data_IF_114650359442
#
_entry.id   IF_114650359442
#
_cell.length_a   1.000
_cell.length_b   1.000
_cell.length_c   1.000
_cell.angle_alpha   90.00
_cell.angle_beta   90.00
_cell.angle_gamma   90.00
#
_symmetry.space_group_name_H-M   'P 1'
#
loop_
_entity.id
_entity.type
_entity.pdbx_description
1 polymer ?
#
# COMPACT_ATOMS: atom_id res chain seq x y z
N UNK A 1 29.35 60.74 28.69
CA UNK A 1 29.74 60.13 30.29
C UNK A 1 29.57 59.07 30.18
N UNK A 2 30.37 57.88 29.69
CA UNK A 2 30.83 57.21 30.90
C UNK A 2 30.35 55.48 31.08
N UNK A 3 30.55 54.67 30.81
CA UNK A 3 32.11 53.46 31.28
C UNK A 3 31.86 52.59 32.02
N UNK A 4 31.73 51.24 31.01
CA UNK A 4 32.74 50.24 31.92
C UNK A 4 32.34 50.15 32.94
N UNK A 5 31.68 49.04 33.57
CA UNK A 5 32.63 47.68 33.91
C UNK A 5 32.20 46.03 34.36
N UNK A 6 32.65 45.23 33.90
CA UNK A 6 32.69 43.62 34.14
C UNK A 6 33.18 43.92 35.81
N UNK A 7 32.99 42.35 36.02
CA UNK A 7 33.68 42.18 37.29
C UNK A 7 34.35 40.70 36.81
N UNK A 8 35.58 40.35 37.23
CA UNK A 8 35.97 38.67 36.62
C UNK A 8 36.19 37.74 37.56
N UNK A 9 36.14 36.40 37.44
CA UNK A 9 36.84 35.44 38.24
C UNK A 9 36.51 35.01 39.28
N UNK A 10 35.88 33.63 39.24
CA UNK A 10 36.57 32.38 39.69
C UNK A 10 37.18 32.27 41.38
N UNK A 11 36.69 30.99 41.75
CA UNK A 11 37.35 29.96 41.24
C UNK A 11 36.97 28.28 41.81
N UNK A 12 37.63 27.20 41.06
CA UNK A 12 37.30 25.99 41.09
C UNK A 12 36.85 25.08 42.00
N UNK A 13 36.13 23.93 41.51
CA UNK A 13 36.92 22.67 41.94
C UNK A 13 36.57 21.88 40.90
N UNK A 14 37.59 20.49 40.65
CA UNK A 14 37.62 19.55 40.14
C UNK A 14 36.81 18.32 40.94
N UNK A 15 36.38 17.56 39.85
CA UNK A 15 36.51 15.86 40.40
C UNK A 15 36.01 15.20 39.17
N UNK A 16 36.63 14.18 38.61
CA UNK A 16 36.75 13.10 38.01
C UNK A 16 35.89 12.35 36.68
N UNK A 17 36.65 12.35 35.76
CA UNK A 17 36.26 11.90 34.78
C UNK A 17 35.68 10.16 34.71
N UNK A 18 34.66 9.41 34.44
CA UNK A 18 34.22 8.46 34.59
C UNK A 18 34.22 7.76 33.43
N UNK A 19 34.94 6.79 32.66
CA UNK A 19 35.04 6.27 31.31
C UNK A 19 34.20 4.91 31.58
N UNK A 20 33.16 4.84 30.85
CA UNK A 20 32.16 3.63 30.44
C UNK A 20 32.87 2.81 29.53
N UNK A 21 33.66 1.79 29.72
CA UNK A 21 34.10 0.97 29.35
C UNK A 21 33.71 0.36 28.12
N UNK A 22 34.42 0.50 26.79
CA UNK A 22 33.40 -0.48 25.94
C UNK A 22 34.08 -1.54 25.54
N UNK A 23 32.73 -2.61 26.28
CA UNK A 23 32.22 -3.92 25.25
C UNK A 23 32.68 -3.75 24.32
N UNK A 24 33.59 -4.54 23.88
CA UNK A 24 33.61 -4.97 22.29
C UNK A 24 33.04 -6.65 22.55
N UNK A 25 31.32 -6.72 21.82
CA UNK A 25 31.24 -7.85 21.68
C UNK A 25 31.48 -8.57 19.99
N UNK A 26 32.71 -8.56 20.12
CA UNK A 26 33.32 -9.33 19.19
C UNK A 26 31.91 -10.52 18.61
N UNK A 27 31.19 -10.82 17.76
CA UNK A 27 30.51 -10.90 16.45
C UNK A 27 31.51 -11.46 16.02
N UNK A 28 31.40 -13.26 15.92
CA UNK A 28 31.89 -14.36 15.65
C UNK A 28 31.22 -14.08 13.91
N UNK A 29 32.18 -13.64 13.39
CA UNK A 29 31.81 -13.79 11.58
C UNK A 29 31.66 -15.39 11.11
N UNK A 30 30.52 -15.89 11.34
CA UNK A 30 30.15 -17.15 10.58
C UNK A 30 30.37 -16.91 9.03
N UNK A 31 31.14 -18.07 8.58
CA UNK A 31 31.24 -17.79 7.55
C UNK A 31 29.68 -17.91 6.61
N UNK A 32 29.69 -16.37 5.60
CA UNK A 32 28.96 -16.92 4.33
C UNK A 32 29.91 -18.37 3.17
N UNK A 33 29.33 -19.27 3.33
CA UNK A 33 28.97 -20.58 2.61
C UNK A 33 29.01 -19.40 0.96
N UNK A 34 30.09 -19.27 0.46
CA UNK A 34 30.05 -18.87 -1.00
C UNK A 34 29.40 -19.67 -1.89
N UNK A 35 27.80 -19.45 -2.06
CA UNK A 35 26.96 -20.01 -2.64
C UNK A 35 27.57 -19.63 -4.45
N UNK A 36 27.96 -20.85 -4.74
CA UNK A 36 28.35 -21.22 -6.20
C UNK A 36 27.25 -20.69 -7.23
N UNK A 37 27.88 -19.54 -7.65
CA UNK A 37 27.09 -19.27 -8.68
C UNK A 37 26.26 -20.06 -10.60
N UNK A 38 26.22 -21.34 -9.57
CA UNK A 38 26.14 -22.11 -11.28
C UNK A 38 24.85 -22.88 -11.33
N UNK A 39 23.78 -22.96 -10.27
CA UNK A 39 22.53 -23.58 -10.41
C UNK A 39 21.81 -22.65 -11.23
N UNK A 40 21.37 -22.63 -12.70
CA UNK A 40 21.13 -22.55 -13.69
C UNK A 40 19.71 -23.27 -13.18
N UNK A 41 18.17 -22.87 -12.87
CA UNK A 41 17.16 -23.48 -12.08
C UNK A 41 16.58 -24.34 -13.17
N UNK A 42 16.73 -25.92 -13.53
CA UNK A 42 16.13 -26.22 -14.21
C UNK A 42 14.35 -26.73 -14.36
N UNK A 43 14.14 -25.93 -15.33
CA UNK A 43 12.62 -25.89 -14.88
C UNK A 43 11.66 -26.72 -15.82
N UNK A 44 10.63 -27.28 -15.50
CA UNK A 44 9.99 -28.67 -15.92
C UNK A 44 8.54 -27.42 -16.35
N UNK A 45 7.67 -26.90 -17.62
CA UNK A 45 6.53 -26.47 -17.92
C UNK A 45 5.65 -27.41 -19.28
N UNK A 46 4.50 -27.14 -19.01
CA UNK A 46 3.63 -27.63 -19.86
C UNK A 46 3.87 -26.54 -21.17
N UNK A 47 4.03 -27.30 -22.51
CA UNK A 47 4.32 -26.19 -24.12
C UNK A 47 3.76 -25.02 -24.00
N UNK A 48 2.24 -25.25 -23.71
CA UNK A 48 1.01 -23.74 -23.55
C UNK A 48 1.83 -22.50 -23.31
N UNK A 49 2.33 -23.18 -21.96
CA UNK A 49 2.94 -22.12 -20.56
C UNK A 49 4.01 -21.37 -21.18
N UNK A 50 5.31 -22.59 -21.57
CA UNK A 50 6.73 -21.88 -22.45
C UNK A 50 6.79 -20.70 -23.83
N UNK A 51 5.12 -21.25 -24.28
CA UNK A 51 5.41 -20.76 -26.24
C UNK A 51 4.27 -19.42 -25.79
N UNK A 52 3.59 -19.50 -24.57
CA UNK A 52 3.08 -17.89 -23.69
C UNK A 52 4.06 -17.23 -23.10
N UNK A 53 4.99 -17.41 -22.32
CA UNK A 53 5.43 -16.68 -21.81
C UNK A 53 7.36 -16.21 -23.15
N UNK A 54 7.24 -17.16 -24.17
CA UNK A 54 8.13 -16.78 -24.98
C UNK A 54 7.25 -15.70 -26.48
N UNK A 55 5.42 -15.76 -26.58
CA UNK A 55 5.11 -14.66 -27.03
C UNK A 55 5.27 -13.65 -26.13
N UNK A 56 4.76 -13.28 -24.74
CA UNK A 56 5.06 -12.14 -24.49
C UNK A 56 6.52 -11.86 -24.50
N UNK A 57 7.63 -12.26 -24.32
CA UNK A 57 9.02 -11.69 -24.45
C UNK A 57 8.78 -11.11 -25.78
N UNK A 58 8.38 -11.85 -27.06
CA UNK A 58 8.67 -11.54 -28.34
C UNK A 58 8.02 -10.14 -28.51
N UNK A 59 6.76 -9.96 -27.98
CA UNK A 59 5.95 -8.64 -27.94
C UNK A 59 6.56 -7.11 -27.37
N UNK A 60 7.35 -7.84 -26.11
CA UNK A 60 8.13 -6.56 -25.65
C UNK A 60 9.39 -6.16 -26.16
N UNK A 61 10.04 -7.38 -26.51
CA UNK A 61 11.40 -6.82 -27.27
C UNK A 61 11.49 -7.08 -28.70
N UNK A 62 10.60 -7.29 -29.58
CA UNK A 62 10.48 -7.55 -30.89
C UNK A 62 8.98 -7.13 -31.39
N UNK A 63 8.30 -6.01 -31.27
CA UNK A 63 7.49 -6.30 -31.03
C UNK A 63 6.73 -5.90 -32.89
N UNK A 64 8.13 -5.81 -33.71
CA UNK A 64 7.88 -5.53 -35.26
C UNK A 64 7.64 -6.81 -35.71
N UNK A 65 8.01 -8.12 -35.36
CA UNK A 65 7.94 -9.35 -36.31
C UNK A 65 6.73 -9.60 -36.44
N UNK A 66 6.63 -10.04 -37.48
CA UNK A 66 5.31 -10.54 -37.88
C UNK A 66 5.62 -11.72 -39.14
N UNK A 67 4.08 -12.85 -39.09
CA UNK A 67 4.44 -14.16 -39.63
C UNK A 67 3.51 -13.87 -40.07
N UNK A 68 3.63 -14.99 -41.45
CA UNK A 68 2.07 -14.19 -42.82
C UNK A 68 2.35 -16.25 -42.45
N UNK A 69 0.94 -16.75 -42.33
CA UNK A 69 1.07 -17.66 -42.26
C UNK A 69 -1.08 -18.59 -42.91
N UNK A 70 -1.01 -19.77 -43.68
CA UNK A 70 -2.27 -19.69 -44.39
C UNK A 70 -3.55 -20.14 -43.17
N UNK A 71 -4.49 -19.65 -43.22
CA UNK A 71 -5.57 -20.05 -42.02
C UNK A 71 -5.68 -21.36 -41.84
N UNK A 72 -5.40 -21.96 -42.31
CA UNK A 72 -5.53 -23.34 -42.24
C UNK A 72 -3.94 -24.26 -42.32
N UNK A 73 -3.71 -23.73 -41.07
CA UNK A 73 -2.34 -24.27 -40.78
C UNK A 73 -1.98 -25.74 -39.69
N UNK A 74 -0.54 -26.59 -39.81
CA UNK A 74 -0.54 -27.27 -38.66
C UNK A 74 0.05 -26.56 -37.75
N UNK A 75 -0.15 -26.77 -36.02
CA UNK A 75 1.29 -26.90 -35.18
C UNK A 75 2.40 -26.84 -35.70
N UNK A 76 3.22 -27.90 -36.59
CA UNK A 76 4.67 -28.13 -36.73
C UNK A 76 4.43 -26.67 -38.07
N UNK A 77 3.69 -26.58 -38.72
CA UNK A 77 3.96 -25.36 -39.57
C UNK A 77 3.64 -23.99 -39.16
N UNK A 78 2.93 -23.56 -38.33
CA UNK A 78 3.05 -22.73 -37.10
C UNK A 78 4.30 -22.22 -36.60
N UNK A 79 4.96 -23.00 -35.85
CA UNK A 79 6.32 -23.28 -34.52
C UNK A 79 7.21 -22.85 -36.11
N UNK A 80 7.42 -23.57 -37.14
CA UNK A 80 8.40 -23.40 -38.28
C UNK A 80 8.17 -21.81 -38.61
N UNK A 81 7.03 -21.13 -39.18
CA UNK A 81 7.02 -19.70 -39.40
C UNK A 81 7.69 -19.13 -38.19
N UNK A 82 7.19 -19.21 -36.84
CA UNK A 82 7.75 -18.46 -36.14
C UNK A 82 9.20 -18.41 -35.67
N UNK A 83 10.21 -19.70 -36.14
CA UNK A 83 11.38 -20.01 -36.25
C UNK A 83 12.00 -19.09 -37.16
N UNK A 84 11.40 -19.67 -38.18
CA UNK A 84 11.60 -18.64 -39.42
C UNK A 84 11.68 -16.97 -39.27
N UNK A 85 10.80 -17.05 -38.83
CA UNK A 85 10.54 -15.10 -38.51
C UNK A 85 11.37 -14.30 -37.37
N UNK A 86 11.55 -15.24 -36.20
CA UNK A 86 13.21 -14.91 -35.33
C UNK A 86 13.94 -14.64 -36.08
N UNK A 87 14.37 -15.37 -37.12
CA UNK A 87 15.66 -15.01 -38.04
C UNK A 87 17.07 -14.39 -37.26
N UNK A 88 17.85 -15.28 -36.71
CA UNK A 88 19.37 -15.08 -35.89
C UNK A 88 18.81 -14.60 -34.79
N UNK A 89 17.66 -14.21 -33.98
CA UNK A 89 17.75 -13.27 -32.45
C UNK A 89 17.34 -15.05 -31.45
N UNK A 90 19.15 -14.99 -30.68
CA UNK A 90 18.97 -16.16 -30.64
C UNK A 90 19.74 -14.88 -28.69
N UNK A 91 18.80 -14.19 -27.86
CA UNK A 91 18.68 -13.92 -27.05
C UNK A 91 18.00 -14.28 -25.87
N UNK A 92 18.82 -14.63 -24.49
CA UNK A 92 18.61 -15.08 -23.39
C UNK A 92 17.17 -14.86 -22.87
N UNK A 93 15.81 -15.29 -22.75
CA UNK A 93 14.57 -14.80 -21.86
C UNK A 93 14.77 -15.29 -20.79
N UNK A 94 13.97 -14.82 -19.86
CA UNK A 94 13.99 -15.74 -18.28
C UNK A 94 12.64 -16.27 -18.84
N UNK A 95 12.78 -17.59 -18.61
CA UNK A 95 11.52 -18.34 -18.23
C UNK A 95 10.68 -18.40 -16.96
N UNK A 96 9.69 -18.09 -16.57
CA UNK A 96 9.18 -17.38 -15.22
C UNK A 96 8.59 -18.87 -14.71
N UNK A 97 8.34 -19.67 -13.44
CA UNK A 97 8.03 -20.89 -13.20
C UNK A 97 6.57 -20.75 -13.41
N UNK A 98 5.65 -22.26 -13.92
CA UNK A 98 4.41 -21.97 -14.43
C UNK A 98 3.33 -21.03 -13.58
N UNK A 99 2.81 -20.31 -14.62
CA UNK A 99 1.97 -19.34 -13.84
C UNK A 99 0.29 -20.36 -14.04
N UNK A 100 1.06 -21.89 -13.50
CA UNK A 100 -0.64 -22.25 -12.83
C UNK A 100 -0.65 -21.96 -11.10
N UNK A 101 -0.68 -20.95 -10.92
CA UNK A 101 -1.42 -20.52 -9.72
C UNK A 101 -2.92 -20.57 -9.94
N UNK A 102 -3.47 -22.06 -9.31
CA UNK A 102 -4.68 -21.70 -8.62
C UNK A 102 -4.83 -21.02 -7.41
N UNK A 103 -5.48 -19.65 -7.96
CA UNK A 103 -5.76 -18.72 -6.43
C UNK A 103 -5.67 -19.33 -5.12
N UNK A 104 -6.15 -20.44 -5.31
CA UNK A 104 -6.08 -21.29 -3.66
C UNK A 104 -4.73 -21.72 -3.51
N UNK A 105 -4.05 -22.33 -4.48
CA UNK A 105 -2.49 -22.46 -4.35
C UNK A 105 -1.74 -21.54 -3.73
N UNK A 106 -1.66 -20.35 -4.77
CA UNK A 106 -1.15 -19.17 -4.31
C UNK A 106 -1.40 -18.55 -2.96
N UNK A 107 -2.96 -18.73 -2.41
CA UNK A 107 -3.51 -18.26 -1.30
C UNK A 107 -3.09 -19.12 -0.20
N UNK A 108 -3.11 -20.35 -0.26
CA UNK A 108 -1.76 -21.51 0.68
C UNK A 108 -0.40 -21.11 0.72
N UNK A 109 0.19 -20.66 -0.08
CA UNK A 109 1.64 -20.81 -0.42
C UNK A 109 1.96 -19.04 0.63
N UNK A 110 0.87 -18.11 -0.10
CA UNK A 110 1.24 -16.94 0.97
C UNK A 110 0.60 -16.81 2.60
N UNK A 111 -0.45 -17.91 2.59
CA UNK A 111 -0.87 -17.69 4.00
C UNK A 111 0.06 -18.54 4.47
N UNK A 112 0.92 -19.51 3.92
CA UNK A 112 2.32 -20.76 4.99
C UNK A 112 3.34 -19.66 4.81
N UNK A 113 3.71 -19.23 3.95
CA UNK A 113 4.72 -17.92 3.93
C UNK A 113 4.24 -17.01 5.32
N UNK A 114 3.17 -16.47 5.33
CA UNK A 114 2.87 -15.45 6.42
C UNK A 114 3.21 -16.20 7.65
N UNK A 115 2.42 -17.45 8.07
CA UNK A 115 2.64 -18.20 9.39
C UNK A 115 4.07 -18.50 9.57
N UNK A 116 5.07 -18.28 8.75
CA UNK A 116 6.56 -18.62 9.18
C UNK A 116 7.13 -17.35 10.48
N UNK A 117 6.43 -16.53 10.24
CA UNK A 117 7.21 -15.64 11.14
C UNK A 117 5.60 -14.79 12.17
N UNK A 118 6.12 -13.89 12.86
CA UNK A 118 5.41 -13.50 14.17
C UNK A 118 4.64 -13.11 13.96
N UNK A 119 2.79 -13.36 14.34
CA UNK A 119 2.35 -12.05 13.43
C UNK A 119 1.54 -10.97 13.81
N UNK A 120 3.10 -10.25 14.84
CA UNK A 120 2.52 -9.66 15.78
C UNK A 120 2.70 -8.05 15.42
N UNK A 121 3.25 -7.93 13.92
CA UNK A 121 3.14 -6.16 13.53
C UNK A 121 3.24 -6.31 11.80
N UNK A 122 2.17 -5.55 11.98
CA UNK A 122 2.26 -5.21 10.29
C UNK A 122 3.53 -4.25 10.40
N UNK A 123 4.35 -4.70 9.28
CA UNK A 123 5.60 -3.87 8.65
C UNK A 123 4.99 -2.80 7.74
N UNK A 124 5.19 -1.47 8.32
CA UNK A 124 5.12 -0.52 8.00
C UNK A 124 5.70 0.71 8.17
N UNK A 125 6.12 1.55 7.68
CA UNK A 125 6.78 2.86 7.97
C UNK A 125 6.40 4.10 7.83
N UNK A 126 6.42 5.34 8.58
CA UNK A 126 5.94 6.35 7.83
C UNK A 126 6.68 7.05 6.82
N UNK A 127 5.90 7.71 5.60
CA UNK A 127 6.34 8.36 5.05
C UNK A 127 7.15 9.95 5.47
N UNK A 128 7.81 10.41 4.84
CA UNK A 128 8.39 12.25 5.33
C UNK A 128 7.32 12.51 4.40
N UNK A 129 7.02 13.42 5.75
CA UNK A 129 5.72 14.35 5.34
C UNK A 129 5.83 15.46 6.71
N UNK A 130 6.29 16.97 6.25
CA UNK A 130 6.26 18.03 7.43
C UNK A 130 4.73 18.48 7.20
N UNK A 131 3.29 18.14 6.41
CA UNK A 131 1.73 18.58 6.70
C UNK A 131 1.89 18.28 7.71
N UNK A 132 0.83 19.25 8.41
CA UNK A 132 -0.02 19.51 9.32
C UNK A 132 -1.05 19.64 8.92
N UNK A 133 -1.99 18.30 9.38
CA UNK A 133 -3.66 18.35 8.65
C UNK A 133 -4.03 19.43 9.92
N UNK A 134 -4.05 19.74 10.49
CA UNK A 134 -4.37 20.79 11.93
C UNK A 134 -5.38 20.15 12.58
N UNK A 135 -7.14 21.43 12.46
CA UNK A 135 -7.91 20.90 13.05
C UNK A 135 -8.48 21.08 11.08
N UNK A 136 -9.03 20.09 10.57
CA UNK A 136 -9.87 20.72 9.03
C UNK A 136 -11.01 20.77 9.28
N UNK A 137 -11.27 21.67 9.25
CA UNK A 137 -12.52 22.54 9.03
C UNK A 137 -13.85 21.41 8.63
N UNK A 138 -15.10 20.86 8.79
CA UNK A 138 -15.50 20.12 8.28
C UNK A 138 -16.06 20.33 6.81
N UNK A 139 -15.98 19.41 5.49
CA UNK A 139 -16.48 20.03 4.70
C UNK A 139 -18.16 20.33 4.70
N UNK A 140 -18.16 21.12 3.56
CA UNK A 140 -19.91 21.81 3.81
C UNK A 140 -20.69 20.14 3.46
N UNK A 141 -21.91 20.17 4.09
CA UNK A 141 -22.56 18.66 3.68
C UNK A 141 -22.64 18.83 2.59
N UNK A 142 -22.49 17.46 2.25
CA UNK A 142 -23.27 17.06 0.83
C UNK A 142 -24.20 16.98 0.07
N UNK A 143 -24.47 17.74 -0.89
CA UNK A 143 -25.68 17.94 -1.71
C UNK A 143 -25.89 16.83 -2.15
N UNK A 144 -27.81 16.77 -2.59
CA UNK A 144 -28.46 15.20 -2.89
C UNK A 144 -27.98 14.24 -3.99
N UNK A 145 -27.16 15.26 -4.15
CA UNK A 145 -26.59 14.24 -5.82
C UNK A 145 -25.20 13.48 -5.50
N UNK A 146 -24.25 14.27 -4.77
CA UNK A 146 -23.10 13.59 -4.16
C UNK A 146 -23.59 12.91 -2.84
N UNK A 147 -24.70 13.11 -2.11
CA UNK A 147 -25.01 11.79 -1.12
C UNK A 147 -25.33 10.39 -1.83
N UNK A 148 -26.45 10.88 -2.91
CA UNK A 148 -26.40 9.67 -4.33
C UNK A 148 -25.29 8.70 -4.55
N UNK A 149 -24.28 9.75 -4.98
CA UNK A 149 -23.20 8.99 -5.43
C UNK A 149 -22.73 7.83 -4.23
N UNK A 150 -22.38 8.73 -3.07
CA UNK A 150 -22.07 8.08 -1.82
C UNK A 150 -22.59 6.29 -1.48
N UNK A 151 -24.18 6.61 -1.48
CA UNK A 151 -25.31 5.57 -1.68
C UNK A 151 -24.84 4.45 -2.39
N UNK A 152 -24.55 4.84 -4.03
CA UNK A 152 -24.40 3.74 -5.33
C UNK A 152 -22.79 3.49 -4.40
N UNK A 153 -21.90 4.16 -4.52
CA UNK A 153 -20.60 3.59 -4.21
C UNK A 153 -20.46 2.73 -2.61
N UNK A 154 -21.24 2.90 -1.50
CA UNK A 154 -21.47 2.04 -0.54
C UNK A 154 -22.33 0.84 -0.64
N UNK A 155 -23.48 0.80 -2.13
CA UNK A 155 -24.19 -0.41 -2.17
C UNK A 155 -22.86 -1.30 -3.06
N UNK A 156 -22.48 -0.66 -4.04
CA UNK A 156 -21.34 -1.39 -4.36
C UNK A 156 -20.40 -1.96 -3.71
N UNK A 157 -19.72 -1.20 -2.70
CA UNK A 157 -18.57 -2.28 -1.98
C UNK A 157 -19.63 -2.99 -1.06
N UNK A 158 -20.46 -2.51 -0.79
CA UNK A 158 -21.29 -3.65 0.24
C UNK A 158 -22.17 -5.52 -0.23
N UNK A 159 -22.24 -4.98 -1.77
CA UNK A 159 -22.29 -5.86 -2.87
C UNK A 159 -21.53 -6.69 -3.61
N UNK A 160 -19.69 -6.27 -3.20
CA UNK A 160 -18.73 -6.79 -3.44
C UNK A 160 -18.40 -7.67 -3.16
N UNK A 161 -17.88 -8.89 -3.28
CA UNK A 161 -17.54 -10.27 -2.40
C UNK A 161 -16.06 -9.86 -2.12
N UNK A 162 -15.90 -10.01 -0.90
CA UNK A 162 -14.62 -9.45 -0.25
C UNK A 162 -13.32 -10.48 -0.72
N UNK A 163 -12.74 -9.96 -1.75
CA UNK A 163 -11.46 -10.43 -3.07
C UNK A 163 -10.23 -10.76 -1.67
N UNK A 164 -10.11 -11.77 -1.10
CA UNK A 164 -8.65 -12.52 -0.90
C UNK A 164 -7.79 -12.74 -2.13
N UNK A 165 -6.41 -12.06 -1.94
CA UNK A 165 -5.88 -11.88 -0.79
C UNK A 165 -5.37 -10.26 -0.89
N UNK A 166 -5.24 -9.71 0.68
CA UNK A 166 -3.86 -8.82 0.97
C UNK A 166 -2.83 -9.89 0.37
N UNK A 167 -2.47 -9.75 -0.53
CA UNK A 167 -0.84 -10.12 -0.55
C UNK A 167 0.24 -10.00 0.45
N UNK A 168 0.12 -10.82 1.67
CA UNK A 168 0.78 -10.76 2.98
C UNK A 168 1.30 -9.46 3.13
N UNK A 169 1.32 -8.42 4.13
CA UNK A 169 1.66 -7.30 4.29
C UNK A 169 3.44 -7.26 4.82
N UNK A 170 4.29 -7.36 3.54
CA UNK A 170 5.33 -7.84 3.24
C UNK A 170 5.73 -7.73 1.45
N UNK A 171 5.40 -6.79 1.42
CA UNK A 171 5.86 -5.81 -0.12
C UNK A 171 7.87 -6.84 0.02
N UNK A 172 7.37 -7.93 -1.07
CA UNK A 172 8.72 -8.53 -1.89
C UNK A 172 10.06 -7.97 -2.17
N UNK A 173 9.80 -6.99 -2.33
CA UNK A 173 11.30 -5.72 -2.21
C UNK A 173 11.81 -5.14 -1.51
N UNK A 174 13.35 -5.21 -0.96
CA UNK A 174 14.79 -4.82 -0.18
C UNK A 174 13.91 -4.81 1.41
N UNK A 175 13.13 -3.33 1.51
CA UNK A 175 12.39 -2.91 2.51
C UNK A 175 11.85 -3.36 3.23
N UNK A 176 11.13 -4.25 2.89
CA UNK A 176 9.78 -5.05 3.50
C UNK A 176 8.43 -4.34 4.21
N UNK A 177 8.76 -2.70 4.24
CA UNK A 177 7.74 -2.39 4.66
C UNK A 177 6.67 -1.46 3.64
N UNK A 178 5.45 -1.61 4.01
CA UNK A 178 4.45 -0.01 3.26
C UNK A 178 4.33 1.53 3.95
N UNK A 179 4.03 1.71 3.08
CA UNK A 179 4.33 3.10 3.40
C UNK A 179 2.76 3.54 4.42
N UNK A 180 3.23 4.16 5.34
CA UNK A 180 2.25 4.73 6.27
C UNK A 180 1.81 6.20 6.41
N UNK A 181 0.28 6.64 5.92
CA UNK A 181 0.41 8.06 5.79
C UNK A 181 -0.11 8.42 7.37
N UNK A 182 -0.34 9.32 7.41
CA UNK A 182 -1.62 10.16 8.58
C UNK A 182 -2.83 11.16 8.49
N UNK A 183 -4.06 10.29 8.72
CA UNK A 183 -4.96 11.36 8.09
C UNK A 183 -5.72 11.67 9.73
N UNK A 184 -6.55 12.30 9.03
CA UNK A 184 -7.63 13.13 10.02
C UNK A 184 -8.92 12.82 9.50
N UNK A 185 -9.71 11.55 10.25
CA UNK A 185 -11.14 11.08 9.89
C UNK A 185 -12.29 11.68 10.31
N UNK A 186 -13.60 12.09 9.81
CA UNK A 186 -14.61 11.77 10.26
C UNK A 186 -15.76 10.44 9.67
N UNK A 187 -16.21 9.76 10.87
CA UNK A 187 -16.49 8.42 10.00
C UNK A 187 -18.14 8.68 10.28
N UNK A 188 -19.18 8.23 9.54
CA UNK A 188 -20.36 8.79 9.43
C UNK A 188 -21.18 7.38 8.63
N UNK A 189 -22.03 7.27 9.42
CA UNK A 189 -23.28 6.30 8.60
C UNK A 189 -23.74 6.68 7.34
N UNK A 190 -23.84 6.03 6.19
CA UNK A 190 -23.75 6.23 4.91
C UNK A 190 -25.09 7.24 4.51
N UNK A 191 -26.33 7.32 4.76
CA UNK A 191 -27.16 8.21 5.22
C UNK A 191 -27.37 8.69 6.40
N UNK A 192 -26.63 8.84 6.92
CA UNK A 192 -26.37 9.78 8.34
C UNK A 192 -26.75 10.78 8.00
N UNK A 193 -27.90 11.58 9.05
CA UNK A 193 -27.95 13.22 8.94
C UNK A 193 -26.86 13.79 9.81
N UNK A 194 -26.90 15.46 10.05
CA UNK A 194 -25.77 15.97 10.54
C UNK A 194 -26.16 15.73 12.27
N UNK A 195 -26.68 15.52 12.74
CA UNK A 195 -27.58 14.94 14.41
C UNK A 195 -27.08 13.30 14.89
N UNK A 196 -27.16 12.83 13.63
CA UNK A 196 -26.19 11.68 14.01
C UNK A 196 -25.39 11.14 14.72
N UNK A 197 -24.72 10.21 15.29
CA UNK A 197 -23.33 10.13 15.86
C UNK A 197 -22.42 9.62 14.59
N UNK A 198 -21.48 10.04 14.93
CA UNK A 198 -20.43 10.63 13.73
C UNK A 198 -19.04 9.55 14.89
N UNK A 199 -18.05 9.17 14.48
CA UNK A 199 -16.79 8.44 15.00
C UNK A 199 -15.34 9.60 14.53
N UNK A 200 -14.95 10.55 15.41
CA UNK A 200 -13.41 10.87 14.81
C UNK A 200 -12.14 10.52 15.02
N UNK A 201 -11.21 10.17 13.93
CA UNK A 201 -9.84 9.85 14.18
C UNK A 201 -9.41 10.46 14.02
N UNK A 202 -8.50 11.61 15.25
CA UNK A 202 -7.60 12.52 14.24
C UNK A 202 -6.28 11.76 14.42
N UNK A 203 -5.45 12.05 13.41
CA UNK A 203 -3.95 11.95 13.50
C UNK A 203 -3.74 10.42 13.46
N UNK A 204 -4.40 9.32 13.14
CA UNK A 204 -4.74 8.14 13.09
C UNK A 204 -3.43 7.75 12.02
N UNK A 205 -2.55 6.59 12.12
CA UNK A 205 -2.09 6.18 10.70
C UNK A 205 -3.21 5.00 10.28
N UNK A 206 -2.44 5.21 8.77
CA UNK A 206 -3.39 4.09 7.64
C UNK A 206 -2.29 4.11 6.41
N UNK A 207 -2.53 2.38 6.40
CA UNK A 207 -1.37 1.82 5.72
C UNK A 207 -2.27 2.00 4.26
N UNK A 208 -0.63 3.00 4.06
CA UNK A 208 -0.80 3.07 1.95
C UNK A 208 -0.74 1.87 1.46
N UNK A 209 -2.43 0.95 0.73
CA UNK A 209 -1.78 -0.06 0.16
C UNK A 209 -2.75 -0.34 -1.07
N UNK A 210 -1.69 -0.07 -1.58
CA UNK A 210 -2.47 -0.27 -3.76
C UNK A 210 -3.08 -1.79 -3.91
N UNK A 211 -2.47 -2.96 -3.20
CA UNK A 211 -3.41 -3.88 -3.12
C UNK A 211 -4.40 -4.30 -2.48
N UNK A 212 -4.98 -3.33 -1.53
CA UNK A 212 -6.25 -3.50 -1.03
C UNK A 212 -7.13 -2.85 -1.75
N UNK A 213 -8.06 -3.37 -2.55
CA UNK A 213 -9.65 -3.12 -2.89
C UNK A 213 -9.94 -2.10 -3.05
N UNK A 214 -10.11 -2.09 -1.44
CA UNK A 214 -11.00 -1.07 -0.51
C UNK A 214 -10.34 -0.11 0.31
N UNK A 215 -11.02 0.69 0.80
CA UNK A 215 -10.06 1.14 1.83
C UNK A 215 -11.23 0.58 3.41
N UNK A 216 -10.35 0.04 4.46
CA UNK A 216 -11.01 -0.61 5.48
C UNK A 216 -11.01 0.10 6.64
N UNK A 217 -11.82 0.06 7.73
CA UNK A 217 -11.46 0.25 9.09
C UNK A 217 -11.95 -0.62 9.71
N UNK A 218 -10.67 -1.56 10.68
CA UNK A 218 -11.11 -2.18 11.79
C UNK A 218 -11.65 -1.40 12.88
N UNK A 219 -13.12 -2.37 13.05
CA UNK A 219 -14.17 -1.93 13.93
C UNK A 219 -13.70 -0.85 15.29
N UNK A 220 -12.73 -2.13 15.71
CA UNK A 220 -12.43 -1.32 16.88
C UNK A 220 -11.30 -0.44 17.45
N UNK A 221 -11.37 0.45 16.12
CA UNK A 221 -10.90 2.01 16.10
C UNK A 221 -12.35 2.75 16.06
N UNK A 222 -13.72 2.13 16.06
CA UNK A 222 -14.33 2.95 16.61
C UNK A 222 -15.16 2.97 17.85
N UNK A 223 -15.34 4.54 18.05
CA UNK A 223 -16.45 4.27 19.49
C UNK A 223 -17.01 4.11 19.75
N UNK A 224 -17.12 3.18 21.00
CA UNK A 224 -18.46 2.29 21.56
C UNK A 224 -19.55 2.98 21.13
N UNK A 225 -20.30 4.20 21.12
CA UNK A 225 -21.57 4.75 20.78
C UNK A 225 -21.88 4.48 19.25
N UNK A 226 -20.85 4.75 18.04
CA UNK A 226 -20.68 4.74 16.60
C UNK A 226 -20.86 3.61 16.34
N UNK A 227 -20.19 2.37 17.50
CA UNK A 227 -20.45 0.82 16.80
C UNK A 227 -21.96 0.35 17.29
N UNK A 228 -22.35 1.03 18.20
CA UNK A 228 -23.91 0.51 18.89
C UNK A 228 -25.00 1.50 17.82
N UNK A 229 -24.12 2.44 17.36
CA UNK A 229 -25.63 3.42 16.05
C UNK A 229 -25.43 2.44 15.32
N UNK A 230 -24.10 1.78 14.37
CA UNK A 230 -24.02 0.92 13.10
C UNK A 230 -24.50 -0.42 13.11
N UNK A 231 -25.38 -1.09 14.69
CA UNK A 231 -26.02 -2.04 14.27
C UNK A 231 -27.68 -1.86 13.86
N UNK A 232 -27.94 -0.19 13.70
CA UNK A 232 -29.50 -0.43 13.76
C UNK A 232 -29.49 -0.84 12.53
N UNK A 233 -31.31 -1.09 12.11
CA UNK A 233 -31.49 -1.76 10.85
C UNK A 233 -31.56 -0.94 9.61
N UNK A 234 -31.50 0.58 10.38
CA UNK A 234 -31.57 1.52 8.99
C UNK A 234 -30.06 1.21 8.17
N UNK A 235 -28.88 0.77 8.27
CA UNK A 235 -27.76 0.86 7.69
C UNK A 235 -27.17 -0.57 7.41
N UNK A 236 -28.62 -1.80 6.91
CA UNK A 236 -28.97 -2.66 6.89
C UNK A 236 -28.34 -2.89 4.98
N UNK A 237 -28.82 -1.46 4.40
CA UNK A 237 -28.86 -1.60 2.54
C UNK A 237 -26.90 -1.32 2.59
N UNK A 238 -26.45 -1.32 3.48
CA UNK A 238 -24.88 -1.29 3.33
C UNK A 238 -24.37 -1.91 3.71
N UNK A 239 -25.04 -3.32 4.50
CA UNK A 239 -24.11 -3.92 5.36
C UNK A 239 -24.04 -5.25 4.50
N UNK A 240 -22.86 -5.66 3.87
CA UNK A 240 -21.95 -6.94 3.46
C UNK A 240 -22.24 -8.06 3.70
N UNK A 241 -21.65 -9.30 3.95
CA UNK A 241 -21.46 -10.13 4.21
C UNK A 241 -20.34 -10.11 4.99
N UNK A 242 -19.58 -9.50 4.78
CA UNK A 242 -18.14 -9.56 5.91
C UNK A 242 -17.86 -8.15 6.74
N UNK A 243 -19.01 -7.56 6.66
CA UNK A 243 -19.13 -5.78 7.19
C UNK A 243 -19.91 -4.87 6.71
N UNK A 244 -19.74 -3.86 7.08
CA UNK A 244 -20.55 -2.45 7.25
C UNK A 244 -19.96 -1.10 5.93
N UNK A 245 -20.67 -0.51 5.31
CA UNK A 245 -20.42 0.46 4.60
C UNK A 245 -20.36 1.75 5.47
N UNK A 246 -19.55 3.06 5.55
CA UNK A 246 -19.68 3.81 6.24
C UNK A 246 -19.17 4.98 5.13
N UNK A 247 -19.19 6.09 5.01
CA UNK A 247 -18.89 7.34 4.79
C UNK A 247 -17.90 7.98 5.58
N UNK A 248 -16.63 8.21 4.79
CA UNK A 248 -15.76 9.08 5.39
C UNK A 248 -15.35 10.32 4.60
N UNK A 249 -15.42 11.24 5.65
CA UNK A 249 -14.47 12.44 5.06
C UNK A 249 -13.10 12.42 5.67
N UNK A 250 -11.92 12.42 4.98
CA UNK A 250 -10.60 12.40 5.30
C UNK A 250 -10.02 13.64 4.98
N UNK A 251 -9.02 13.84 6.08
CA UNK A 251 -7.91 15.08 5.38
C UNK A 251 -6.56 14.16 5.53
N UNK A 252 -6.11 14.03 4.53
CA UNK A 252 -4.87 12.77 4.69
C UNK A 252 -3.51 13.80 4.24
N UNK A 253 -2.77 13.77 4.91
CA UNK A 253 -1.16 14.23 4.84
C UNK A 253 -0.43 13.18 4.09
N UNK A 254 -0.28 13.78 2.50
CA UNK A 254 0.84 13.14 1.90
C UNK A 254 2.53 13.81 1.94
N UNK A 255 3.47 13.72 1.27
CA UNK A 255 4.91 14.26 1.50
C UNK A 255 4.86 15.74 1.19
N UNK A 256 3.52 15.81 -0.26
CA UNK A 256 3.83 17.39 -0.60
C UNK A 256 2.60 18.19 -0.47
N UNK A 257 1.78 17.29 -0.12
CA UNK A 257 0.51 18.40 0.45
C UNK A 257 -0.72 17.63 1.39
N UNK A 258 -1.54 18.35 2.07
CA UNK A 258 -3.09 17.94 2.59
C UNK A 258 -3.58 17.43 1.33
N UNK A 259 -4.34 16.80 1.39
CA UNK A 259 -5.43 16.46 0.58
C UNK A 259 -6.73 15.75 0.92
N UNK A 260 -8.43 16.78 0.89
CA UNK A 260 -9.41 16.21 1.59
C UNK A 260 -10.23 15.27 0.54
N UNK A 261 -10.71 14.08 1.20
CA UNK A 261 -11.15 13.00 -0.31
C UNK A 261 -12.23 12.47 1.25
N UNK A 262 -13.68 12.28 0.28
CA UNK A 262 -14.99 12.11 0.54
C UNK A 262 -14.62 10.96 -0.20
N UNK A 263 -14.82 9.45 0.95
CA UNK A 263 -15.35 8.21 0.13
C UNK A 263 -15.93 7.42 0.82
N UNK A 264 -16.47 6.06 0.55
CA UNK A 264 -16.56 5.34 1.20
C UNK A 264 -15.67 3.71 1.54
N UNK A 265 -15.75 3.67 3.21
CA UNK A 265 -15.25 2.90 3.70
C UNK A 265 -15.73 1.26 3.72
N UNK A 266 -15.53 0.44 4.01
CA UNK A 266 -15.94 -0.85 5.18
C UNK A 266 -15.23 -0.77 6.52
N UNK A 267 -16.13 -1.18 7.38
CA UNK A 267 -15.93 -1.79 8.83
C UNK A 267 -16.16 -3.26 8.90
N UNK A 268 -15.05 -3.97 9.52
CA UNK A 268 -14.51 -5.09 9.18
C UNK A 268 -14.22 -5.52 10.86
N UNK A 269 -14.51 -6.44 11.68
CA UNK A 269 -13.80 -6.79 12.89
C UNK A 269 -12.44 -7.54 12.41
N UNK A 270 -11.85 -7.50 13.87
CA UNK A 270 -10.40 -7.42 13.71
C UNK A 270 -10.00 -9.18 13.04
N UNK A 271 -11.02 -9.86 13.11
CA UNK A 271 -11.10 -11.67 12.89
C UNK A 271 -10.64 -11.50 11.62
N UNK A 272 -11.29 -10.83 10.98
CA UNK A 272 -11.11 -10.62 9.14
C UNK A 272 -10.04 -9.67 8.57
N UNK A 273 -10.10 -9.00 9.84
CA UNK A 273 -8.55 -8.25 9.56
C UNK A 273 -6.97 -8.77 8.57
N UNK A 274 -6.15 -8.18 7.68
CA UNK A 274 -4.75 -9.38 7.71
C UNK A 274 -4.22 -9.12 9.13
N UNK A 275 -3.79 -10.32 9.40
CA UNK A 275 -2.77 -10.01 10.77
C UNK A 275 -3.61 -9.98 11.99
N UNK A 276 -4.88 -9.74 11.54
CA UNK A 276 -5.75 -9.22 13.00
C UNK A 276 -5.44 -7.93 13.14
N UNK A 277 -4.64 -7.17 12.21
CA UNK A 277 -4.67 -5.49 12.39
C UNK A 277 -5.47 -4.99 13.10
N UNK A 278 -5.30 -3.88 13.44
CA UNK A 278 -6.07 -2.85 14.37
C UNK A 278 -5.91 -1.69 13.63
N UNK A 279 -6.42 -1.12 12.89
CA UNK A 279 -5.79 -0.12 11.75
C UNK A 279 -6.73 0.59 11.08
N UNK A 280 -6.20 0.67 9.92
CA UNK A 280 -6.98 1.51 8.87
C UNK A 280 -6.04 0.90 7.31
N UNK A 281 -6.61 0.20 6.42
CA UNK A 281 -5.78 -0.04 5.62
C UNK A 281 -6.42 0.88 4.13
N UNK A 282 -5.64 1.67 3.75
CA UNK A 282 -6.56 2.86 2.69
C UNK A 282 -6.21 2.39 1.40
N UNK A 283 -6.88 1.52 0.66
CA UNK A 283 -7.20 1.17 -0.33
C UNK A 283 -7.19 1.87 -1.46
N UNK A 284 -8.08 1.05 -2.74
CA UNK A 284 -7.89 1.62 -4.09
C UNK A 284 -9.72 2.05 -4.51
N UNK A 285 -10.53 1.40 -4.10
CA UNK A 285 -11.93 1.92 -4.79
C UNK A 285 -12.26 3.23 -3.89
N UNK A 286 -12.21 4.29 -4.41
CA UNK A 286 -13.05 5.70 -4.40
C UNK A 286 -11.84 6.64 -3.47
N UNK A 287 -10.41 6.10 -3.49
CA UNK A 287 -9.19 6.68 -2.83
C UNK A 287 -8.15 6.56 -3.74
N UNK A 288 -7.17 5.53 -3.34
CA UNK A 288 -6.27 5.51 -4.80
C UNK A 288 -6.47 5.69 -6.12
N UNK A 289 -7.33 5.00 -6.42
CA UNK A 289 -7.81 5.12 -7.80
C UNK A 289 -8.21 6.40 -8.29
N UNK A 290 -8.19 7.63 -7.18
CA UNK A 290 -8.46 8.94 -7.48
C UNK A 290 -7.05 9.82 -7.37
N UNK A 291 -6.19 9.41 -7.35
CA UNK A 291 -5.27 10.13 -7.04
C UNK A 291 -3.95 9.67 -8.09
N UNK A 292 -3.72 11.13 -8.47
CA UNK A 292 -2.06 10.57 -9.77
C UNK A 292 -0.74 11.42 -8.89
N UNK A 293 -0.34 10.44 -8.48
CA UNK A 293 0.98 10.37 -7.27
C UNK A 293 1.88 9.21 -7.81
N UNK A 294 3.08 9.78 -7.57
CA UNK A 294 4.32 9.20 -7.29
C UNK A 294 4.94 8.53 -5.89
N UNK A 295 4.90 7.34 -5.73
CA UNK A 295 5.50 6.56 -4.67
C UNK A 295 7.25 6.44 -5.09
N UNK A 296 8.28 7.17 -3.86
CA UNK A 296 9.56 6.95 -4.17
C UNK A 296 9.69 6.46 -3.27
N UNK A 297 10.06 5.17 -2.90
CA UNK A 297 11.25 4.47 -2.00
C UNK A 297 11.91 4.98 -1.07
N UNK A 298 12.59 5.06 -0.03
CA UNK A 298 13.65 5.56 0.75
C UNK A 298 15.13 5.45 -0.10
N UNK A 299 15.50 4.06 -0.47
CA UNK A 299 16.69 3.90 -1.08
C UNK A 299 16.82 4.33 -2.68
N UNK A 300 15.42 4.81 -3.36
CA UNK A 300 15.43 5.80 -4.90
C UNK A 300 16.40 7.16 -3.99
N UNK A 301 15.70 7.35 -3.12
CA UNK A 301 16.06 9.08 -2.69
C UNK A 301 17.42 8.58 -2.33
N UNK A 302 17.96 8.19 -1.53
CA UNK A 302 18.98 8.05 -0.66
C UNK A 302 20.49 7.52 -2.63
N UNK A 303 19.62 6.80 -3.53
CA UNK A 303 20.12 6.52 -4.47
C UNK A 303 20.62 7.91 -5.43
N UNK A 304 19.60 8.90 -5.01
CA UNK A 304 19.55 10.40 -5.60
C UNK A 304 20.03 11.56 -5.12
N UNK A 305 20.78 10.78 -3.67
CA UNK A 305 21.70 12.17 -2.54
C UNK A 305 21.06 12.41 -1.72
N UNK A 306 19.67 12.38 -1.48
CA UNK A 306 18.88 12.66 -0.76
C UNK A 306 18.94 12.07 0.74
N UNK A 307 19.42 12.96 1.74
CA UNK A 307 18.94 12.36 3.27
C UNK A 307 17.92 11.99 3.51
N UNK A 308 17.86 10.11 3.84
CA UNK A 308 16.37 10.05 4.66
C UNK A 308 16.75 9.19 5.45
N UNK A 309 15.76 8.84 7.27
CA UNK A 309 16.34 8.38 8.19
C UNK A 309 15.87 6.74 7.74
N UNK A 310 16.15 5.87 8.23
CA UNK A 310 15.96 4.52 8.34
C UNK A 310 14.86 4.08 8.82
N UNK A 311 14.35 5.29 9.71
CA UNK A 311 12.80 4.92 10.20
C UNK A 311 11.40 5.57 9.20
N UNK A 312 11.98 6.35 8.38
CA UNK A 312 11.20 6.67 7.29
C UNK A 312 10.74 5.55 6.35
N UNK A 313 9.51 5.44 5.54
CA UNK A 313 9.47 4.84 4.43
C UNK A 313 9.94 5.55 3.09
N UNK A 314 9.73 6.41 2.36
CA UNK A 314 9.78 7.12 1.27
C UNK A 314 8.96 8.49 1.39
N UNK A 315 8.32 8.59 0.18
CA UNK A 315 7.52 9.99 -0.05
C UNK A 315 6.47 9.44 -1.11
N UNK A 316 5.58 9.80 -0.87
CA UNK A 316 4.12 9.88 -1.60
C UNK A 316 3.89 11.28 -2.11
N UNK A 317 4.44 11.63 -3.30
CA UNK A 317 3.93 13.32 -3.70
C UNK A 317 2.76 12.81 -4.76
N UNK A 318 1.60 13.78 -4.61
CA UNK A 318 0.34 13.85 -4.90
C UNK A 318 0.83 15.25 -6.45
N UNK A 319 0.33 14.88 -7.50
CA UNK A 319 0.44 15.40 -8.62
C UNK A 319 -0.95 16.20 -8.57
N UNK A 320 -2.07 15.10 -9.05
CA UNK A 320 -3.67 15.65 -9.57
C UNK A 320 -4.33 14.85 -7.97
N UNK A 321 -5.71 15.21 -8.37
CA UNK A 321 -6.79 13.77 -7.83
C UNK A 321 -8.00 14.72 -8.41
N UNK A 322 -8.97 13.42 -8.25
CA UNK A 322 -10.08 13.73 -8.54
C UNK A 322 -11.10 13.57 -7.70
N UNK A 323 -11.84 14.98 -7.58
CA UNK A 323 -13.11 15.07 -6.45
C UNK A 323 -13.83 14.79 -5.93
N UNK A 324 -14.58 14.81 -5.16
CA UNK A 324 -16.18 14.12 -5.38
C UNK A 324 -17.10 15.05 -6.47
N UNK A 325 -17.13 16.02 -6.81
CA UNK A 325 -18.00 16.18 -8.14
C UNK A 325 -17.55 16.11 -9.07
N UNK A 326 -16.33 14.90 -9.30
CA UNK A 326 -15.74 14.36 -10.45
C UNK A 326 -14.58 15.34 -10.90
N UNK A 327 -13.96 16.53 -10.57
CA UNK A 327 -13.26 17.36 -10.98
C UNK A 327 -11.82 16.94 -11.17
N UNK A 328 -11.34 17.39 -11.88
CA UNK A 328 -9.87 17.16 -11.50
C UNK A 328 -8.99 18.48 -10.82
N UNK A 329 -8.14 18.42 -9.58
CA UNK A 329 -7.88 19.04 -9.19
C UNK A 329 -5.92 19.30 -8.82
N UNK A 330 -4.97 19.58 -9.47
CA UNK A 330 -3.71 19.54 -9.62
C UNK A 330 -3.14 20.23 -8.45
N UNK A 331 -2.23 20.35 -7.80
CA UNK A 331 -1.71 20.40 -6.53
C UNK A 331 -0.55 21.45 -7.20
#
# INVERSE_FOLDING_TARGET
MASVKRPHREPSTLIAAVEPETKRVRLQAEKQEQATMDDNPTRILHPRELLRQLAESMNREHDELSVTIPAHSTWRSALQAVESALNGVDEPFLVFPPCNTNPRVMREWALQAASRFPLENVQALPIRSSVDLGTPEPPPPPNEERRERLRQMAKEISNTEFRYPYVSLRPALEDSFLPMIRGALTVRGVDGRPKDPSCKLSGINMIFDTGAHMTIITEELLCPSFREYLKDSVHDPYRGKDGLSVHINAGIALSNCPVLIDFVAAVFPKSKMPNQLVGILFGQSGCIDRLSFRSIPRHVLRAKGEEISDGLWGDIVLDEYVNMDGEVTSI
#
